data_IF_820019691906
#
_entry.id   IF_820019691906
#
_cell.length_a   1.000
_cell.length_b   1.000
_cell.length_c   1.000
_cell.angle_alpha   90.00
_cell.angle_beta   90.00
_cell.angle_gamma   90.00
#
_symmetry.space_group_name_H-M   'P 1'
#
loop_
_entity.id
_entity.type
_entity.pdbx_description
1 polymer ?
#
# COMPACT_ATOMS: atom_id res chain seq x y z
N UNK A 1 18.01 37.64 -0.23
CA UNK A 1 16.83 37.50 0.36
C UNK A 1 15.70 38.29 -0.26
N UNK A 2 15.23 39.28 -0.44
CA UNK A 2 14.26 40.25 -0.60
C UNK A 2 13.40 39.67 -2.39
N UNK A 3 13.69 38.96 -2.84
CA UNK A 3 13.31 38.29 -4.00
C UNK A 3 12.59 36.98 -3.65
N UNK A 4 12.76 36.32 -2.43
CA UNK A 4 12.32 35.55 -2.28
C UNK A 4 11.28 35.38 -1.36
N UNK A 5 11.03 36.24 -0.66
CA UNK A 5 9.53 37.18 0.29
C UNK A 5 8.44 37.49 -1.29
N UNK A 6 8.43 37.79 -2.24
CA UNK A 6 7.64 38.28 -3.46
C UNK A 6 7.63 37.30 -4.39
N UNK A 7 7.85 36.02 -4.31
CA UNK A 7 7.90 35.15 -4.93
C UNK A 7 6.21 34.84 -5.39
N UNK A 8 6.02 35.25 -6.53
CA UNK A 8 4.50 34.70 -7.27
C UNK A 8 4.92 33.76 -7.77
N UNK A 9 3.95 32.65 -7.43
CA UNK A 9 3.68 31.40 -8.11
C UNK A 9 2.96 31.38 -9.68
N UNK A 10 2.51 32.75 -10.24
CA UNK A 10 1.71 32.77 -11.24
C UNK A 10 3.23 32.45 -12.37
N UNK A 11 3.19 30.96 -12.49
CA UNK A 11 4.01 30.26 -13.53
C UNK A 11 2.75 30.32 -15.14
N UNK A 12 3.65 30.23 -15.98
CA UNK A 12 3.21 30.36 -17.29
C UNK A 12 2.29 28.50 -17.28
N UNK A 13 1.26 27.96 -17.47
CA UNK A 13 1.12 27.07 -17.36
C UNK A 13 2.12 25.88 -18.37
N UNK A 14 2.32 24.64 -18.52
CA UNK A 14 3.06 23.93 -19.03
C UNK A 14 2.14 23.68 -20.60
N UNK A 15 3.15 23.69 -21.76
CA UNK A 15 2.32 23.61 -23.12
C UNK A 15 2.11 22.33 -23.08
N UNK A 16 0.98 21.75 -24.15
CA UNK A 16 0.48 20.50 -24.22
C UNK A 16 1.69 19.80 -24.37
N UNK A 17 2.89 19.62 -25.08
CA UNK A 17 3.58 19.48 -25.64
C UNK A 17 4.70 18.36 -24.46
N UNK A 18 4.77 19.76 -23.59
CA UNK A 18 5.58 19.36 -22.28
C UNK A 18 4.76 18.58 -21.21
N UNK A 19 3.24 18.49 -21.64
CA UNK A 19 2.21 17.63 -20.40
C UNK A 19 2.33 16.41 -21.29
N UNK A 20 2.26 16.39 -22.43
CA UNK A 20 2.25 15.01 -23.24
C UNK A 20 3.78 14.58 -23.08
N UNK A 21 4.86 14.83 -23.21
CA UNK A 21 6.21 14.11 -22.78
C UNK A 21 6.46 13.74 -21.26
N UNK A 22 5.89 14.32 -20.16
CA UNK A 22 5.82 14.36 -19.00
C UNK A 22 5.04 12.78 -18.80
N UNK A 23 3.72 12.97 -18.94
CA UNK A 23 2.75 12.34 -18.25
C UNK A 23 1.64 11.52 -19.48
N UNK A 24 2.16 11.93 -20.95
CA UNK A 24 1.12 10.44 -21.30
C UNK A 24 1.73 9.36 -21.19
N UNK A 25 0.78 8.56 -21.39
CA UNK A 25 1.48 6.49 -21.21
C UNK A 25 1.31 6.19 -22.38
N UNK A 26 0.38 6.20 -23.26
CA UNK A 26 0.15 6.02 -24.89
C UNK A 26 0.10 7.01 -25.55
N UNK A 27 1.51 7.39 -26.89
CA UNK A 27 1.21 8.26 -27.56
C UNK A 27 0.14 8.19 -29.01
N UNK A 28 -0.01 6.52 -28.84
CA UNK A 28 -0.67 6.14 -30.33
C UNK A 28 -3.15 6.14 -29.96
N UNK A 29 -3.33 5.98 -28.83
CA UNK A 29 -4.01 6.16 -28.09
C UNK A 29 -4.44 7.20 -27.10
N UNK A 30 -3.69 8.31 -27.30
CA UNK A 30 -3.81 9.47 -26.59
C UNK A 30 -4.45 9.34 -24.94
N UNK A 31 -3.51 8.38 -24.35
CA UNK A 31 -4.02 7.80 -22.72
C UNK A 31 -3.06 8.70 -21.96
N UNK A 32 -3.50 9.21 -20.77
CA UNK A 32 -2.79 9.35 -19.72
C UNK A 32 -3.59 8.11 -18.62
N UNK A 33 -2.42 8.08 -17.50
CA UNK A 33 -2.77 7.18 -16.39
C UNK A 33 -2.10 7.59 -15.40
N UNK A 34 -3.21 7.56 -14.20
CA UNK A 34 -2.66 7.83 -13.08
C UNK A 34 -3.07 7.07 -11.72
N UNK A 35 -2.31 7.38 -10.81
CA UNK A 35 -2.76 6.78 -9.46
C UNK A 35 -3.48 7.58 -8.33
N UNK A 36 -4.42 7.12 -7.60
CA UNK A 36 -5.51 8.03 -6.83
C UNK A 36 -4.25 9.17 -6.15
N UNK A 37 -3.41 8.10 -5.72
CA UNK A 37 -1.89 8.97 -5.07
C UNK A 37 -1.63 10.21 -5.55
N UNK A 38 -1.15 9.87 -6.89
CA UNK A 38 -1.00 11.01 -7.92
C UNK A 38 -2.06 11.95 -7.97
N UNK A 39 -3.15 11.59 -8.09
CA UNK A 39 -4.57 12.84 -8.35
C UNK A 39 -4.48 13.34 -7.23
N UNK A 40 -4.28 12.97 -5.52
CA UNK A 40 -4.53 13.42 -4.64
C UNK A 40 -2.85 14.73 -4.37
N UNK A 41 -1.85 14.37 -4.75
CA UNK A 41 -0.92 14.94 -4.36
C UNK A 41 -1.10 16.12 -5.90
N UNK A 42 -1.09 16.36 -6.94
CA UNK A 42 -1.71 17.25 -7.62
C UNK A 42 -3.19 18.06 -6.92
N UNK A 43 -4.05 17.42 -6.59
CA UNK A 43 -5.26 18.33 -5.78
C UNK A 43 -4.63 18.78 -4.78
N UNK A 44 -3.45 18.61 -3.80
CA UNK A 44 -2.68 19.14 -2.81
C UNK A 44 -1.98 20.20 -2.99
N UNK A 45 -1.61 20.30 -4.56
CA UNK A 45 -0.04 21.32 -4.56
C UNK A 45 0.27 20.66 -6.21
N UNK A 46 -0.02 21.38 -7.13
CA UNK A 46 0.33 21.29 -8.72
C UNK A 46 1.78 20.90 -8.75
N UNK A 47 2.42 21.81 -8.62
CA UNK A 47 3.70 22.49 -8.28
C UNK A 47 4.67 20.86 -7.72
N UNK A 48 4.26 20.54 -6.16
CA UNK A 48 4.87 19.31 -6.21
C UNK A 48 4.39 17.96 -6.85
N UNK A 49 3.08 17.44 -7.15
CA UNK A 49 3.29 17.08 -8.30
C UNK A 49 4.14 17.07 -9.28
N UNK A 50 4.06 17.90 -10.10
CA UNK A 50 5.14 18.22 -11.29
C UNK A 50 7.00 18.06 -10.71
N UNK A 51 7.22 18.53 -9.59
CA UNK A 51 9.07 17.75 -9.03
C UNK A 51 8.57 16.24 -9.17
N UNK A 52 7.37 15.98 -8.05
CA UNK A 52 7.15 14.27 -7.76
C UNK A 52 7.17 13.39 -9.14
N UNK A 53 6.38 13.59 -9.99
CA UNK A 53 6.06 12.55 -10.99
C UNK A 53 6.42 13.04 -12.76
N UNK A 54 6.95 14.70 -12.74
CA UNK A 54 7.59 15.39 -13.29
C UNK A 54 8.90 15.31 -14.15
N UNK A 55 9.69 15.86 -13.32
CA UNK A 55 11.12 15.83 -13.10
C UNK A 55 11.98 14.53 -12.59
N UNK A 56 10.78 14.25 -11.41
CA UNK A 56 11.43 12.82 -11.11
C UNK A 56 12.65 13.03 -9.69
N UNK A 57 13.21 14.22 -9.42
CA UNK A 57 14.56 14.21 -8.84
C UNK A 57 15.01 13.03 -7.90
N UNK A 58 15.83 12.77 -7.91
CA UNK A 58 15.99 11.41 -6.84
C UNK A 58 16.55 12.00 -5.68
N UNK A 59 15.69 11.77 -4.33
CA UNK A 59 16.28 12.62 -3.32
C UNK A 59 17.54 11.54 -2.82
N UNK A 60 18.60 12.33 -1.77
CA UNK A 60 19.49 11.84 -1.42
C UNK A 60 18.96 10.99 -0.45
N UNK A 61 20.00 9.63 -0.67
CA UNK A 61 19.67 8.37 0.03
C UNK A 61 19.73 8.88 1.77
N UNK A 62 19.18 8.68 2.33
CA UNK A 62 19.57 9.16 4.36
C UNK A 62 19.01 7.92 4.47
N UNK A 63 20.07 7.56 5.42
CA UNK A 63 19.38 5.96 6.44
C UNK A 63 18.81 6.28 7.46
N UNK A 64 17.74 6.70 7.71
CA UNK A 64 16.95 7.07 8.73
C UNK A 64 15.53 6.01 8.42
N UNK A 65 15.04 5.36 9.39
CA UNK A 65 13.74 4.67 9.45
C UNK A 65 12.63 5.32 9.69
N UNK A 66 11.70 5.95 8.48
CA UNK A 66 11.10 6.95 8.27
C UNK A 66 9.35 6.23 8.89
N UNK A 67 8.94 7.05 9.04
CA UNK A 67 7.16 6.62 9.41
C UNK A 67 6.96 5.93 8.06
N UNK A 68 7.15 5.75 7.22
CA UNK A 68 6.22 5.22 5.69
C UNK A 68 7.41 4.15 5.38
N UNK A 69 8.53 3.47 5.88
CA UNK A 69 8.89 2.37 6.14
C UNK A 69 8.62 1.56 7.52
N UNK A 70 8.49 2.17 8.55
CA UNK A 70 7.37 1.48 9.35
C UNK A 70 6.34 1.04 8.75
N UNK A 71 5.65 1.92 7.82
CA UNK A 71 4.45 1.07 7.57
C UNK A 71 4.31 0.07 6.36
N UNK A 72 5.37 0.26 5.60
CA UNK A 72 5.27 -0.72 4.69
C UNK A 72 5.73 -2.22 5.69
N UNK A 73 6.65 -2.20 6.21
CA UNK A 73 6.67 -3.32 7.16
C UNK A 73 5.05 -3.76 7.83
N UNK A 74 4.39 -3.14 8.16
CA UNK A 74 3.08 -3.46 8.84
C UNK A 74 2.43 -4.10 8.07
N UNK A 75 2.38 -3.39 6.85
CA UNK A 75 1.92 -3.99 5.66
C UNK A 75 2.46 -5.21 5.06
N UNK A 76 3.42 -5.37 5.32
CA UNK A 76 4.00 -6.84 4.42
C UNK A 76 3.88 -7.90 5.51
N UNK A 77 3.82 -7.62 6.75
CA UNK A 77 3.20 -8.08 8.02
C UNK A 77 1.80 -8.76 8.42
N UNK A 78 0.94 -8.11 7.45
CA UNK A 78 -0.30 -8.21 7.56
C UNK A 78 -0.56 -8.88 6.01
N UNK A 79 0.15 -8.63 4.87
CA UNK A 79 -0.22 -9.48 3.87
C UNK A 79 0.37 -10.74 4.01
N UNK A 80 1.62 -11.08 4.52
CA UNK A 80 2.03 -12.97 4.62
C UNK A 80 1.24 -13.28 5.84
N UNK A 81 0.70 -12.67 6.74
CA UNK A 81 0.09 -13.93 7.66
C UNK A 81 -1.47 -13.67 6.59
N UNK A 82 -2.00 -12.70 6.28
CA UNK A 82 -3.35 -13.19 5.81
C UNK A 82 -3.11 -14.28 4.16
N UNK A 83 -2.12 -14.42 3.67
CA UNK A 83 -1.53 -15.06 2.64
C UNK A 83 -1.49 -16.65 3.40
N UNK A 84 -0.72 -16.74 4.42
CA UNK A 84 -0.42 -18.04 5.24
C UNK A 84 -1.96 -18.81 5.52
N UNK A 85 -2.95 -18.05 6.32
CA UNK A 85 -3.80 -18.34 6.80
C UNK A 85 -5.18 -18.77 5.58
N UNK A 86 -5.12 -17.99 4.40
CA UNK A 86 -5.53 -17.93 3.35
C UNK A 86 -5.31 -19.57 2.66
N UNK A 87 -3.97 -19.83 2.58
CA UNK A 87 -3.13 -20.62 1.79
C UNK A 87 -3.54 -22.06 2.79
N UNK A 88 -3.44 -21.83 4.28
CA UNK A 88 -3.84 -23.25 5.02
C UNK A 88 -5.30 -23.38 4.95
N UNK A 89 -6.55 -22.42 5.02
CA UNK A 89 -7.74 -22.53 4.44
C UNK A 89 -8.12 -23.04 3.19
N UNK A 90 -7.10 -22.58 2.07
CA UNK A 90 -7.55 -23.64 0.91
C UNK A 90 -6.90 -24.82 1.09
N UNK A 91 -5.95 -25.46 1.81
CA UNK A 91 -5.18 -26.44 1.80
C UNK A 91 -6.46 -27.66 2.49
N UNK A 92 -6.77 -27.09 3.43
CA UNK A 92 -8.09 -28.04 4.18
C UNK A 92 -9.50 -27.84 3.19
N UNK A 93 -9.68 -27.81 2.43
CA UNK A 93 -10.46 -27.23 1.44
C UNK A 93 -11.63 -26.37 2.01
N UNK A 94 -11.53 -25.50 2.89
CA UNK A 94 -12.70 -24.65 3.91
C UNK A 94 -12.72 -23.42 3.30
N UNK A 95 -13.83 -23.03 4.16
CA UNK A 95 -14.20 -21.78 3.84
C UNK A 95 -13.63 -20.72 5.09
N UNK A 96 -13.34 -19.71 4.66
CA UNK A 96 -12.80 -18.56 5.93
C UNK A 96 -13.87 -18.43 7.01
N UNK A 97 -14.83 -18.94 6.85
CA UNK A 97 -16.09 -18.71 7.80
C UNK A 97 -16.47 -20.33 8.83
N UNK A 98 -15.86 -21.50 8.16
CA UNK A 98 -15.89 -22.78 8.97
C UNK A 98 -15.59 -22.75 10.08
N UNK A 99 -15.85 -23.80 11.16
CA UNK A 99 -15.35 -23.26 12.55
C UNK A 99 -13.87 -23.96 12.30
N UNK A 100 -13.40 -24.88 11.57
CA UNK A 100 -12.47 -24.87 11.48
C UNK A 100 -11.08 -24.44 11.13
N UNK A 101 -11.54 -23.62 10.17
CA UNK A 101 -10.25 -22.78 9.29
C UNK A 101 -9.37 -22.11 10.09
N UNK A 102 -8.46 -21.98 9.88
CA UNK A 102 -6.96 -21.05 10.18
C UNK A 102 -7.85 -19.52 10.98
N UNK A 103 -8.32 -19.19 9.91
CA UNK A 103 -9.13 -17.81 10.53
C UNK A 103 -9.43 -17.96 11.77
N UNK A 104 -11.10 -18.63 12.33
CA UNK A 104 -11.80 -19.27 13.19
C UNK A 104 -10.96 -19.83 14.59
N UNK A 105 -9.59 -20.88 13.93
CA UNK A 105 -9.25 -21.84 15.15
C UNK A 105 -7.74 -21.05 15.88
N UNK A 106 -7.03 -20.31 14.93
CA UNK A 106 -6.09 -19.54 15.43
C UNK A 106 -6.03 -19.13 16.75
N UNK A 107 -5.21 -19.50 17.54
CA UNK A 107 -5.31 -18.14 18.64
C UNK A 107 -4.35 -17.46 19.11
N UNK A 108 -4.71 -16.31 20.17
CA UNK A 108 -3.99 -15.31 20.39
C UNK A 108 -2.36 -15.67 20.20
N UNK A 109 -2.16 -16.54 20.63
CA UNK A 109 -0.56 -16.92 21.26
C UNK A 109 -0.22 -17.62 19.99
N UNK A 110 -0.70 -17.82 19.23
CA UNK A 110 -0.15 -18.83 17.77
C UNK A 110 -0.38 -17.43 17.08
N UNK A 111 -1.01 -16.37 16.96
CA UNK A 111 -1.07 -15.30 16.56
C UNK A 111 -0.03 -14.66 16.31
N UNK A 112 0.39 -14.56 17.67
CA UNK A 112 1.50 -13.72 18.20
C UNK A 112 2.83 -14.22 17.57
N UNK A 113 2.59 -15.36 17.49
CA UNK A 113 4.04 -15.99 17.04
C UNK A 113 4.39 -16.40 15.77
N UNK A 114 3.72 -16.23 14.78
CA UNK A 114 3.09 -15.80 13.64
C UNK A 114 4.07 -15.09 13.43
N UNK A 115 3.27 -13.84 13.60
CA UNK A 115 3.69 -12.47 13.45
C UNK A 115 4.89 -12.38 13.90
N UNK A 116 5.54 -12.41 15.19
CA UNK A 116 7.16 -12.03 15.28
C UNK A 116 7.60 -13.17 14.32
N UNK A 117 7.34 -14.32 13.68
CA UNK A 117 8.45 -14.81 12.65
C UNK A 117 8.60 -14.08 11.53
N UNK A 118 6.92 -13.89 11.12
CA UNK A 118 7.44 -13.11 10.09
C UNK A 118 8.16 -11.45 9.96
N UNK A 119 7.98 -10.73 11.42
CA UNK A 119 8.83 -9.37 11.15
C UNK A 119 10.43 -10.14 11.32
N UNK A 120 10.98 -11.11 11.76
CA UNK A 120 12.29 -11.83 11.79
C UNK A 120 12.54 -11.69 10.43
N UNK A 121 11.60 -12.68 9.47
CA UNK A 121 12.02 -12.81 7.82
C UNK A 121 12.14 -11.26 7.26
N UNK A 122 11.03 -10.35 7.55
CA UNK A 122 11.00 -8.86 7.23
C UNK A 122 12.51 -8.21 7.50
N UNK A 123 12.49 -8.20 8.70
CA UNK A 123 13.75 -7.69 9.43
C UNK A 123 15.33 -8.01 8.22
N UNK A 124 15.41 -9.43 8.06
CA UNK A 124 16.32 -9.84 7.41
C UNK A 124 16.16 -9.41 5.94
N UNK A 125 15.06 -9.46 5.15
CA UNK A 125 15.18 -9.52 3.67
C UNK A 125 15.18 -7.62 3.86
N UNK A 126 14.93 -6.94 4.51
CA UNK A 126 14.80 -5.30 4.17
C UNK A 126 15.78 -4.37 5.17
N UNK A 127 16.68 -5.27 5.99
CA UNK A 127 17.62 -4.20 7.19
C UNK A 127 18.73 -5.29 6.91
N UNK A 128 19.32 -6.13 5.89
CA UNK A 128 20.34 -6.60 6.29
C UNK A 128 22.21 -5.53 6.28
N UNK A 129 21.39 -4.68 5.92
CA UNK A 129 22.54 -3.23 5.89
C UNK A 129 22.24 -2.20 6.86
N UNK A 130 21.05 -2.50 7.75
CA UNK A 130 20.90 -0.71 8.23
C UNK A 130 20.80 -0.82 9.83
N UNK A 131 20.94 -2.25 10.04
CA UNK A 131 20.22 -2.72 11.47
C UNK A 131 21.95 -3.18 12.27
N UNK A 132 22.46 -1.97 12.22
CA UNK A 132 23.62 -1.94 13.29
C UNK A 132 23.03 -2.11 14.79
N UNK A 133 23.17 -3.35 15.39
CA UNK A 133 22.10 -3.24 16.97
C UNK A 133 23.15 -2.11 17.53
N UNK A 134 22.05 -0.90 18.08
CA UNK A 134 22.03 -0.32 19.19
C UNK A 134 20.45 -0.24 19.91
N UNK A 135 20.68 -0.19 21.45
CA UNK A 135 19.67 -0.12 22.23
C UNK A 135 18.60 0.73 22.06
N UNK A 136 18.68 1.72 21.21
CA UNK A 136 17.22 3.08 20.23
C UNK A 136 16.72 1.29 19.41
N UNK A 137 17.59 1.14 18.53
CA UNK A 137 16.86 0.21 17.77
C UNK A 137 15.97 -1.36 18.25
N UNK A 138 16.61 -1.86 19.46
CA UNK A 138 16.35 -2.39 19.79
C UNK A 138 14.45 -2.44 20.56
N UNK A 139 14.61 -1.42 20.97
CA UNK A 139 13.43 -0.85 21.98
C UNK A 139 12.47 -0.08 20.32
N UNK A 140 12.76 0.14 19.50
CA UNK A 140 11.48 0.53 18.03
C UNK A 140 11.12 -1.08 17.63
N UNK A 141 12.24 -2.05 17.68
CA UNK A 141 12.15 -3.19 16.96
C UNK A 141 11.16 -4.12 17.83
N UNK A 142 11.05 -4.10 19.10
CA UNK A 142 9.98 -4.57 20.14
C UNK A 142 8.52 -3.82 20.15
N UNK A 143 8.80 -2.16 20.18
CA UNK A 143 7.81 -1.34 19.99
C UNK A 143 6.81 -1.90 18.24
N UNK A 144 7.80 -1.90 17.69
CA UNK A 144 7.23 -2.29 16.08
C UNK A 144 5.95 -3.89 15.78
N UNK A 145 7.19 -4.40 17.12
CA UNK A 145 6.36 -6.61 17.26
C UNK A 145 4.92 -6.46 18.11
N UNK A 146 4.97 -5.38 18.86
CA UNK A 146 3.90 -5.06 19.96
C UNK A 146 2.39 -4.72 19.48
N UNK A 147 3.13 -3.68 18.43
CA UNK A 147 2.12 -3.01 17.43
C UNK A 147 1.21 -3.91 16.44
N UNK A 148 2.18 -4.24 15.55
CA UNK A 148 2.24 -5.66 14.88
C UNK A 148 0.99 -6.86 15.61
N UNK A 149 1.28 -7.41 16.43
CA UNK A 149 0.52 -8.46 16.70
C UNK A 149 -0.83 -7.68 17.79
N UNK A 150 -0.90 -6.60 18.11
CA UNK A 150 -2.12 -6.07 18.63
C UNK A 150 -2.87 -5.63 17.33
N UNK A 151 -2.35 -5.26 16.13
CA UNK A 151 -2.97 -5.21 15.15
C UNK A 151 -3.74 -6.34 14.09
N UNK A 152 -2.70 -7.33 13.88
CA UNK A 152 -3.28 -8.52 13.38
C UNK A 152 -4.17 -8.88 13.95
N UNK A 153 -4.08 -9.34 15.57
CA UNK A 153 -5.16 -10.15 16.53
C UNK A 153 -6.48 -9.05 15.47
N UNK A 154 -6.32 -7.94 15.89
CA UNK A 154 -7.60 -7.45 15.41
C UNK A 154 -8.00 -7.29 14.30
N UNK A 155 -6.77 -7.72 13.33
CA UNK A 155 -7.83 -7.88 11.75
C UNK A 155 -8.18 -9.41 11.95
N UNK A 156 -7.87 -10.25 12.83
CA UNK A 156 -9.02 -11.63 12.54
C UNK A 156 -9.97 -11.52 13.60
N UNK A 157 -9.69 -11.07 14.98
CA UNK A 157 -11.23 -10.69 15.10
C UNK A 157 -12.35 -9.95 14.34
N UNK A 158 -11.80 -9.36 13.70
CA UNK A 158 -12.61 -8.59 12.77
C UNK A 158 -13.15 -9.62 11.29
N UNK A 159 -12.59 -10.56 10.73
CA UNK A 159 -13.10 -11.71 10.14
C UNK A 159 -13.86 -12.47 11.07
N UNK A 160 -13.66 -12.73 12.34
CA UNK A 160 -14.55 -13.32 13.09
C UNK A 160 -16.02 -13.11 13.17
N UNK A 161 -15.59 -11.24 13.64
CA UNK A 161 -16.95 -11.03 13.68
C UNK A 161 -17.88 -10.48 12.62
N UNK A 162 -17.31 -10.57 11.42
CA UNK A 162 -17.58 -9.91 9.96
C UNK A 162 -18.41 -10.60 9.13
N UNK A 163 -18.28 -11.74 9.67
CA UNK A 163 -19.12 -13.22 8.75
C UNK A 163 -18.25 -12.74 7.10
N UNK A 164 -17.16 -12.62 7.27
CA UNK A 164 -15.98 -12.71 5.65
C UNK A 164 -16.27 -13.89 5.31
N UNK A 165 -16.33 -13.74 4.31
CA UNK A 165 -16.74 -15.12 3.39
C UNK A 165 -15.51 -15.19 2.17
N UNK A 166 -15.06 -13.83 2.25
CA UNK A 166 -13.59 -13.97 0.88
C UNK A 166 -13.18 -12.76 1.38
N UNK A 167 -11.75 -13.17 1.40
CA UNK A 167 -10.70 -11.85 1.64
C UNK A 167 -9.46 -11.86 0.31
N UNK A 168 -9.16 -10.92 -0.37
CA UNK A 168 -8.33 -10.50 -1.20
C UNK A 168 -7.27 -9.48 -0.80
N UNK A 169 -6.04 -10.07 -1.06
CA UNK A 169 -4.66 -9.50 -0.11
C UNK A 169 -4.49 -8.77 -1.47
N UNK A 170 -4.32 -7.33 -1.55
CA UNK A 170 -3.77 -7.10 -3.02
C UNK A 170 -4.47 -6.72 -4.22
N UNK A 171 -5.56 -6.59 -3.99
CA UNK A 171 -6.19 -6.42 -5.48
C UNK A 171 -5.57 -5.65 -6.06
N UNK A 172 -4.87 -5.28 -6.94
CA UNK A 172 -4.72 -4.52 -8.19
C UNK A 172 -5.91 -4.25 -9.13
N UNK A 173 -5.73 -3.38 -9.55
CA UNK A 173 -6.95 -2.87 -10.98
C UNK A 173 -5.84 -2.05 -11.61
N UNK A 174 -6.20 -1.80 -13.09
CA UNK A 174 -5.26 -1.39 -13.98
C UNK A 174 -5.32 -2.38 -15.48
N UNK A 175 -4.46 -2.10 -16.34
CA UNK A 175 -4.32 -2.25 -17.68
C UNK A 175 -4.21 -4.06 -17.75
N UNK A 176 -3.12 -4.38 -17.25
CA UNK A 176 -2.69 -5.63 -17.18
C UNK A 176 -3.21 -6.30 -15.55
N UNK A 177 -4.41 -6.39 -15.30
CA UNK A 177 -4.64 -6.27 -13.94
C UNK A 177 -6.20 -7.77 -14.04
N UNK A 178 -5.94 -8.47 -12.95
CA UNK A 178 -7.48 -8.81 -13.18
C UNK A 178 -8.81 -7.92 -12.83
N UNK A 179 -8.47 -6.51 -12.44
CA UNK A 179 -9.53 -5.56 -12.12
C UNK A 179 -9.20 -4.45 -13.43
N UNK A 180 -10.27 -4.53 -13.88
CA UNK A 180 -9.80 -2.87 -15.04
C UNK A 180 -9.42 -1.69 -14.32
N UNK A 181 -8.80 -1.24 -15.23
CA UNK A 181 -8.54 0.26 -14.84
C UNK A 181 -9.59 1.55 -14.74
N UNK A 182 -10.18 2.08 -14.06
CA UNK A 182 -11.31 2.77 -14.01
C UNK A 182 -11.03 4.09 -14.94
N UNK A 183 -11.87 4.02 -15.86
CA UNK A 183 -11.80 5.24 -17.20
C UNK A 183 -12.96 6.56 -16.68
N UNK A 184 -12.12 7.41 -16.96
CA UNK A 184 -12.65 8.72 -16.91
C UNK A 184 -12.65 9.59 -18.24
N UNK A 185 -13.95 9.54 -18.43
CA UNK A 185 -14.11 10.68 -20.00
C UNK A 185 -13.73 12.17 -19.38
N UNK A 186 -12.59 13.23 -19.91
CA UNK A 186 -13.17 14.27 -19.31
C UNK A 186 -12.40 15.23 -21.00
N UNK A 187 -13.67 15.54 -21.57
CA UNK A 187 -14.17 16.50 -22.67
C UNK A 187 -14.04 15.01 -24.11
N UNK A 188 -12.69 15.47 -24.52
CA UNK A 188 -12.19 14.41 -25.84
C UNK A 188 -10.88 13.84 -24.70
N UNK A 189 -10.57 13.69 -23.71
CA UNK A 189 -9.62 12.75 -23.57
C UNK A 189 -10.05 11.79 -22.68
N UNK A 190 -9.23 10.57 -22.38
CA UNK A 190 -9.57 9.53 -21.37
C UNK A 190 -8.26 9.30 -20.71
N UNK A 191 -8.76 9.43 -19.31
CA UNK A 191 -7.81 9.10 -17.77
C UNK A 191 -7.95 7.62 -17.87
N UNK A 192 -7.37 7.21 -17.69
CA UNK A 192 -7.10 5.71 -16.84
C UNK A 192 -6.51 5.99 -15.18
N UNK A 193 -7.45 5.44 -14.45
CA UNK A 193 -6.98 5.76 -13.23
C UNK A 193 -6.99 3.69 -12.67
N UNK A 194 -5.60 3.35 -12.23
CA UNK A 194 -4.56 2.22 -11.66
C UNK A 194 -4.28 2.66 -10.82
N UNK A 195 -4.09 1.36 -9.93
CA UNK A 195 -3.67 1.33 -8.25
C UNK A 195 -4.09 -0.01 -7.82
N UNK A 196 -3.69 -0.33 -5.94
CA UNK A 196 -3.79 -1.12 -5.67
C UNK A 196 -4.34 -0.89 -4.29
N UNK A 197 -5.58 -1.98 -3.93
CA UNK A 197 -6.05 -1.87 -3.04
C UNK A 197 -5.79 -3.05 -1.63
N UNK A 198 -5.10 -2.43 -0.92
CA UNK A 198 -4.43 -3.35 -0.16
C UNK A 198 -5.20 -4.34 0.74
N UNK A 199 -6.23 -4.67 0.51
CA UNK A 199 -7.26 -5.76 0.97
C UNK A 199 -8.95 -5.81 0.36
N UNK A 200 -9.54 -6.12 0.12
CA UNK A 200 -10.47 -6.80 0.01
C UNK A 200 -11.63 -7.62 0.64
N UNK A 201 -12.55 -6.97 1.73
CA UNK A 201 -13.41 -8.17 1.87
C UNK A 201 -14.36 -8.48 1.40
N UNK A 202 -15.47 -9.51 1.46
CA UNK A 202 -16.42 -9.65 1.03
C UNK A 202 -17.45 -10.25 2.13
N UNK A 203 -18.47 -9.72 2.62
CA UNK A 203 -19.22 -9.86 4.01
C UNK A 203 -20.48 -10.90 3.14
N UNK A 204 -21.28 -11.89 3.97
CA UNK A 204 -22.08 -12.45 3.55
C UNK A 204 -23.27 -11.46 4.60
N UNK A 205 -24.33 -10.56 3.15
CA UNK A 205 -25.44 -10.02 4.14
C UNK A 205 -26.41 -10.92 4.08
N UNK A 206 -27.20 -10.61 5.43
CA UNK A 206 -28.48 -11.14 5.24
C UNK A 206 -29.26 -10.30 4.88
N UNK A 207 -30.20 -10.83 3.56
CA UNK A 207 -31.70 -10.74 2.87
C UNK A 207 -32.55 -10.59 3.93
#
# INVERSE_FOLDING_TARGET
IRHGLFFSSATEPLSEASVKALYQYDAVEDLFAFSPTRLEKFAQCPFMHYIAYGLRPRPRERFEITGREIGDVYHECLMRLTRDLLQETENLGLSVTDPGSPWMSITREECDARVTAILGDIRQEIFEGLLKAGKAQEYQTERMALVARTFLWQVITQVRKGRITRIFPEAGFGRSRAIPPLKLSLGKETVLIEGKIDRIDLMQTEE
#
